data_IF_272548245031
#
_entry.id   IF_272548245031
#
_cell.length_a   1.000
_cell.length_b   1.000
_cell.length_c   1.000
_cell.angle_alpha   90.00
_cell.angle_beta   90.00
_cell.angle_gamma   90.00
#
_symmetry.space_group_name_H-M   'P 1'
#
loop_
_entity.id
_entity.type
_entity.pdbx_description
1 polymer ?
#
# COMPACT_ATOMS: atom_id res chain seq x y z
N UNK A 1 -13.25 3.55 16.95
CA UNK A 1 -15.05 4.41 16.61
C UNK A 1 -14.64 5.45 15.63
N UNK A 2 -15.12 5.51 14.20
CA UNK A 2 -15.12 6.75 13.68
C UNK A 2 -16.39 7.50 13.75
N UNK A 3 -16.09 8.74 14.19
CA UNK A 3 -17.22 10.34 14.11
C UNK A 3 -17.50 10.06 12.98
N UNK A 4 -19.23 10.11 12.45
CA UNK A 4 -19.48 9.97 11.47
C UNK A 4 -20.07 12.17 11.59
N UNK A 5 -19.08 13.14 11.20
CA UNK A 5 -19.01 14.35 10.24
C UNK A 5 -20.08 14.63 9.19
N UNK A 6 -21.34 14.50 9.39
CA UNK A 6 -22.24 15.56 8.44
C UNK A 6 -22.33 17.11 9.20
N UNK A 7 -21.68 17.85 8.26
CA UNK A 7 -22.10 19.11 8.96
C UNK A 7 -23.08 19.66 7.77
N UNK A 8 -24.55 19.97 8.55
CA UNK A 8 -25.68 20.49 7.89
C UNK A 8 -25.79 21.73 8.77
N UNK A 9 -25.79 22.83 8.94
CA UNK A 9 -26.74 24.09 9.45
C UNK A 9 -26.99 24.22 10.70
N UNK A 10 -27.11 25.29 10.75
CA UNK A 10 -27.36 26.10 12.23
C UNK A 10 -27.15 25.47 13.42
N UNK A 11 -26.00 24.93 14.04
CA UNK A 11 -25.93 24.09 15.24
C UNK A 11 -25.28 25.20 16.34
N UNK A 12 -25.68 26.08 17.57
CA UNK A 12 -24.79 25.56 18.73
C UNK A 12 -23.80 24.34 18.87
N UNK A 13 -22.55 25.52 18.69
CA UNK A 13 -21.18 24.59 19.09
C UNK A 13 -22.06 23.34 20.36
N UNK A 14 -21.67 22.91 19.92
CA UNK A 14 -21.53 21.70 21.34
C UNK A 14 -20.17 21.77 22.22
N UNK A 15 -20.17 22.98 22.93
CA UNK A 15 -18.63 23.39 23.43
C UNK A 15 -18.16 21.61 24.44
N UNK A 16 -18.85 21.25 25.00
CA UNK A 16 -18.23 20.03 25.93
C UNK A 16 -17.48 19.00 24.51
N UNK A 17 -18.57 19.17 24.12
CA UNK A 17 -17.79 18.28 22.84
C UNK A 17 -16.83 18.17 22.06
N UNK A 18 -16.69 19.77 21.24
CA UNK A 18 -15.56 19.88 21.13
C UNK A 18 -14.07 20.39 22.08
N UNK A 19 -14.60 20.35 23.51
CA UNK A 19 -13.18 20.83 24.29
C UNK A 19 -12.90 19.29 23.94
N UNK A 20 -13.56 18.07 24.37
CA UNK A 20 -13.01 16.99 24.25
C UNK A 20 -12.58 16.49 23.41
N UNK A 21 -12.69 16.76 22.38
CA UNK A 21 -12.24 16.26 20.93
C UNK A 21 -10.77 17.49 20.62
N UNK A 22 -10.61 18.62 20.93
CA UNK A 22 -10.07 19.15 20.86
C UNK A 22 -8.40 18.93 21.84
N UNK A 23 -8.86 18.12 22.73
CA UNK A 23 -8.18 17.24 23.89
C UNK A 23 -7.44 16.13 23.23
N UNK A 24 -8.24 15.57 22.46
CA UNK A 24 -7.92 14.57 21.85
C UNK A 24 -6.61 14.13 20.52
N UNK A 25 -7.21 15.71 19.82
CA UNK A 25 -6.48 15.39 18.39
C UNK A 25 -5.58 16.59 18.60
N UNK A 26 -5.24 17.69 19.81
CA UNK A 26 -4.22 18.05 20.08
C UNK A 26 -2.82 17.46 20.50
N UNK A 27 -2.01 18.03 19.25
CA UNK A 27 -0.68 17.40 19.57
C UNK A 27 -0.07 17.83 20.76
N UNK A 28 1.01 17.18 21.88
CA UNK A 28 1.70 17.64 22.98
C UNK A 28 2.95 17.24 22.65
N UNK A 29 3.96 18.26 22.64
CA UNK A 29 5.15 18.41 22.21
C UNK A 29 6.44 17.28 23.56
N UNK A 30 5.75 17.51 24.95
CA UNK A 30 5.62 16.86 25.85
C UNK A 30 5.26 15.17 25.81
N UNK A 31 4.64 14.61 25.20
CA UNK A 31 4.07 13.35 24.96
C UNK A 31 5.10 12.29 24.54
N UNK A 32 5.26 11.29 24.72
CA UNK A 32 5.83 10.46 23.97
C UNK A 32 5.06 9.20 23.06
N UNK A 33 5.43 9.35 21.74
CA UNK A 33 4.53 8.47 21.27
C UNK A 33 5.72 7.18 19.96
N UNK A 34 4.67 6.09 20.10
CA UNK A 34 5.53 5.25 19.64
C UNK A 34 5.39 5.26 18.25
N UNK A 35 6.98 5.42 17.44
CA UNK A 35 6.93 5.10 15.98
C UNK A 35 6.70 3.80 15.49
N UNK A 36 5.96 3.93 14.57
CA UNK A 36 5.53 2.72 13.68
C UNK A 36 6.53 1.88 13.31
N UNK A 37 6.39 0.67 13.16
CA UNK A 37 7.76 -0.15 12.59
C UNK A 37 7.95 0.55 10.60
N UNK A 38 9.84 0.53 10.98
CA UNK A 38 9.76 0.40 9.43
C UNK A 38 9.58 -0.29 8.44
N UNK A 39 8.99 -0.42 7.61
CA UNK A 39 8.64 -1.53 6.24
C UNK A 39 9.85 -1.43 5.23
N UNK A 40 9.91 -0.01 4.54
CA UNK A 40 10.44 -0.09 3.62
C UNK A 40 11.76 1.08 3.66
N UNK A 41 13.38 0.83 3.21
CA UNK A 41 14.17 1.94 3.34
C UNK A 41 14.79 1.50 2.11
N UNK A 42 15.20 3.04 1.61
CA UNK A 42 15.91 3.33 0.18
C UNK A 42 17.43 4.09 0.87
N UNK A 43 18.45 3.29 0.66
CA UNK A 43 19.74 3.94 1.03
C UNK A 43 20.09 3.84 2.98
N UNK A 44 19.24 3.22 3.20
CA UNK A 44 19.12 3.23 5.16
C UNK A 44 17.87 4.44 5.19
N UNK A 45 17.44 5.27 4.01
CA UNK A 45 16.26 6.04 4.84
C UNK A 45 14.91 5.46 4.84
N UNK A 46 14.57 5.64 5.37
CA UNK A 46 12.53 5.28 5.52
C UNK A 46 11.67 5.70 5.22
N UNK A 47 11.20 5.22 3.71
CA UNK A 47 9.67 5.65 2.72
C UNK A 47 8.93 5.18 2.91
N UNK A 48 8.75 4.06 4.13
CA UNK A 48 7.29 3.90 4.35
C UNK A 48 7.22 2.90 6.12
N UNK A 49 6.53 3.21 6.64
CA UNK A 49 6.02 2.50 7.86
C UNK A 49 4.82 1.60 7.63
N UNK A 50 4.26 0.64 8.95
CA UNK A 50 3.01 0.20 9.49
C UNK A 50 2.42 0.84 9.64
N UNK A 51 1.16 1.00 8.98
CA UNK A 51 0.03 1.74 9.04
C UNK A 51 0.02 3.20 8.33
N UNK A 52 0.74 3.09 7.58
CA UNK A 52 0.97 4.30 6.61
C UNK A 52 1.02 4.01 5.18
N UNK A 53 0.64 4.82 4.53
CA UNK A 53 1.18 4.57 2.70
C UNK A 53 2.03 5.16 2.45
N UNK A 54 2.70 5.05 1.12
CA UNK A 54 3.93 5.84 0.69
C UNK A 54 3.24 5.66 -1.16
N UNK A 55 3.35 7.46 -1.89
CA UNK A 55 3.11 7.56 -3.65
C UNK A 55 4.39 7.43 -3.77
N UNK A 56 4.59 6.65 -5.14
CA UNK A 56 6.10 7.12 -5.95
C UNK A 56 5.53 7.68 -7.73
N UNK A 57 5.98 8.87 -7.98
CA UNK A 57 5.47 9.67 -8.49
C UNK A 57 6.66 9.66 -10.02
N UNK A 58 5.90 10.28 -10.94
CA UNK A 58 7.61 10.46 -11.45
C UNK A 58 6.79 10.40 -13.10
N UNK A 59 7.55 10.77 -14.06
CA UNK A 59 7.38 11.00 -15.71
C UNK A 59 7.04 10.37 -16.47
N UNK A 60 6.14 9.17 -17.34
CA UNK A 60 6.28 8.23 -18.43
C UNK A 60 7.74 7.59 -18.36
N UNK A 61 8.02 6.18 -18.17
CA UNK A 61 9.32 6.00 -18.46
C UNK A 61 10.70 5.90 -17.27
N UNK A 62 9.68 6.64 -16.30
CA UNK A 62 11.25 6.45 -14.95
C UNK A 62 11.40 5.72 -14.23
N UNK A 63 11.09 4.24 -14.68
CA UNK A 63 11.11 2.97 -14.12
C UNK A 63 10.40 3.02 -12.71
N UNK A 64 9.61 3.59 -12.85
CA UNK A 64 8.72 3.40 -11.68
C UNK A 64 8.49 1.87 -11.18
N UNK A 65 8.03 0.97 -11.85
CA UNK A 65 6.98 -0.41 -11.86
C UNK A 65 9.07 -1.40 -11.96
N UNK A 66 9.95 -0.52 -12.34
CA UNK A 66 11.26 -1.35 -12.05
C UNK A 66 11.68 -1.39 -10.27
N UNK A 67 11.32 0.00 -9.68
CA UNK A 67 12.05 0.10 -8.21
C UNK A 67 10.93 -0.92 -7.70
N UNK A 68 9.64 -0.51 -7.95
CA UNK A 68 8.57 -1.12 -6.96
C UNK A 68 8.52 -2.82 -7.08
N UNK A 69 9.03 -3.71 -8.18
CA UNK A 69 9.67 -4.68 -8.46
C UNK A 69 10.97 -5.12 -7.43
N UNK A 70 11.98 -4.24 -7.14
CA UNK A 70 12.92 -4.10 -6.25
C UNK A 70 12.43 -4.26 -4.76
N UNK A 71 11.73 -3.18 -4.65
CA UNK A 71 11.09 -3.42 -3.15
C UNK A 71 9.56 -4.54 -2.80
N UNK A 72 9.34 -4.91 -3.44
CA UNK A 72 8.55 -6.45 -3.51
C UNK A 72 9.42 -7.54 -3.15
N UNK A 73 10.65 -7.25 -4.27
CA UNK A 73 11.75 -8.48 -4.37
C UNK A 73 12.95 -8.59 -2.81
N UNK A 74 12.80 -7.27 -2.64
CA UNK A 74 13.21 -7.61 -0.82
C UNK A 74 12.37 -7.87 0.37
N UNK A 75 11.22 -7.44 -0.03
CA UNK A 75 10.15 -8.11 1.08
C UNK A 75 10.06 -9.45 0.83
N UNK A 76 10.19 -10.05 -0.48
CA UNK A 76 9.93 -11.84 -0.64
C UNK A 76 11.10 -12.29 -0.10
N UNK A 77 12.56 -11.83 -0.16
CA UNK A 77 13.91 -12.43 -0.02
C UNK A 77 14.25 -12.06 1.37
N UNK A 78 14.06 -10.99 2.35
CA UNK A 78 14.10 -10.56 3.15
C UNK A 78 15.91 -9.75 3.09
N UNK A 79 16.16 -9.44 2.21
CA UNK A 79 17.57 -9.01 1.65
C UNK A 79 17.34 -7.71 1.18
N UNK A 80 18.53 -6.56 0.88
CA UNK A 80 18.47 -5.54 0.21
C UNK A 80 18.54 -6.13 -1.50
N UNK A 81 17.72 -5.18 -1.71
CA UNK A 81 17.87 -5.80 -3.33
C UNK A 81 17.79 -4.09 -4.15
N UNK A 82 18.74 -3.76 -4.89
CA UNK A 82 19.01 -2.49 -5.52
C UNK A 82 18.54 -1.09 -4.78
N UNK A 83 19.84 -1.45 -3.32
CA UNK A 83 19.38 -0.43 -2.08
C UNK A 83 18.19 -0.25 -1.58
N UNK A 84 17.21 -1.36 -1.89
CA UNK A 84 15.73 -1.18 -1.59
C UNK A 84 15.90 -2.41 -0.09
N UNK A 85 15.62 -2.22 1.05
CA UNK A 85 15.13 -3.20 2.21
C UNK A 85 13.76 -3.39 2.52
N UNK A 86 13.23 -4.20 2.50
CA UNK A 86 11.80 -4.39 2.86
C UNK A 86 12.21 -5.39 3.99
N UNK A 87 11.13 -4.86 5.24
CA UNK A 87 11.11 -5.63 6.29
C UNK A 87 9.97 -5.77 6.88
N UNK A 88 9.12 -7.10 6.75
CA UNK A 88 7.57 -7.30 6.39
C UNK A 88 7.77 -7.71 8.30
N UNK A 89 6.42 -7.82 8.91
CA UNK A 89 6.42 -8.51 10.11
C UNK A 89 6.34 -9.76 9.69
N UNK A 90 6.92 -10.99 10.82
CA UNK A 90 6.81 -12.09 10.78
C UNK A 90 5.17 -12.46 10.54
N UNK A 91 4.19 -11.91 11.32
CA UNK A 91 2.59 -12.37 11.22
C UNK A 91 2.20 -11.60 9.94
N UNK A 92 2.76 -10.97 8.87
CA UNK A 92 2.68 -9.83 8.19
C UNK A 92 3.29 -10.05 6.97
N UNK A 93 3.76 -11.05 6.55
CA UNK A 93 4.67 -11.72 5.24
C UNK A 93 4.17 -11.70 4.15
N UNK A 94 3.39 -11.11 3.66
CA UNK A 94 2.89 -11.93 2.02
C UNK A 94 2.44 -10.22 1.62
N UNK A 95 2.53 -10.04 0.42
CA UNK A 95 2.66 -8.78 -0.80
C UNK A 95 1.74 -9.52 -1.46
N UNK A 96 0.40 -8.37 -1.80
CA UNK A 96 -0.77 -8.31 -2.52
C UNK A 96 0.26 -6.99 -3.62
N UNK A 97 0.41 -7.59 -4.71
CA UNK A 97 -0.01 -6.63 -6.16
C UNK A 97 -0.69 -6.45 -6.66
N UNK A 98 -0.74 -5.48 -7.01
CA UNK A 98 -2.29 -4.96 -8.27
C UNK A 98 -2.23 -4.29 -9.17
N UNK A 99 -1.80 -4.65 -10.53
CA UNK A 99 -1.96 -3.70 -11.82
C UNK A 99 -3.47 -3.74 -12.03
N UNK A 100 -3.55 -2.22 -12.38
CA UNK A 100 -4.81 -1.93 -12.87
C UNK A 100 -4.65 -1.56 -14.69
N UNK A 101 -3.32 -1.44 -14.98
CA UNK A 101 -3.01 -0.48 -16.56
C UNK A 101 -2.63 -1.76 -17.29
N UNK A 102 -1.75 -2.87 -16.99
CA UNK A 102 -1.41 -3.65 -17.88
C UNK A 102 -1.98 -5.05 -18.38
N UNK A 103 -1.87 -5.35 -19.28
CA UNK A 103 -2.38 -7.10 -19.58
C UNK A 103 -1.53 -7.86 -18.72
N UNK A 104 -2.37 -9.14 -18.69
CA UNK A 104 -2.12 -10.31 -17.80
C UNK A 104 -0.68 -10.37 -18.79
N UNK A 105 -0.05 -11.03 -19.78
CA UNK A 105 1.34 -11.17 -20.62
C UNK A 105 2.04 -9.77 -19.68
N UNK A 106 2.08 -8.79 -19.56
CA UNK A 106 3.20 -7.77 -19.05
C UNK A 106 3.30 -7.73 -17.66
N UNK A 107 2.06 -7.85 -16.82
CA UNK A 107 1.98 -8.41 -15.16
C UNK A 107 2.96 -9.46 -15.04
N UNK A 108 2.64 -11.04 -15.47
CA UNK A 108 3.59 -12.37 -15.75
C UNK A 108 5.23 -11.74 -15.70
N UNK A 109 5.77 -11.02 -17.11
CA UNK A 109 6.99 -10.13 -16.81
C UNK A 109 7.75 -9.34 -15.61
N UNK A 110 6.75 -8.95 -15.13
CA UNK A 110 6.70 -7.69 -13.69
C UNK A 110 7.14 -8.94 -12.50
N UNK A 111 6.20 -9.95 -12.55
CA UNK A 111 6.13 -11.35 -11.28
C UNK A 111 7.59 -11.54 -11.98
N UNK A 112 8.24 -12.66 -12.40
CA UNK A 112 8.81 -12.82 -13.57
C UNK A 112 10.40 -12.55 -12.70
N UNK A 113 10.34 -11.06 -12.96
CA UNK A 113 11.18 -9.76 -12.46
C UNK A 113 11.48 -9.74 -10.73
N UNK A 114 10.28 -9.93 -10.15
CA UNK A 114 10.69 -9.94 -8.98
C UNK A 114 10.88 -10.48 -8.40
N UNK A 115 10.58 -12.14 -8.82
CA UNK A 115 11.10 -13.63 -8.08
C UNK A 115 12.42 -13.46 -8.55
N UNK A 116 12.92 -13.58 -9.87
CA UNK A 116 14.15 -13.23 -10.00
C UNK A 116 14.97 -12.48 -8.97
N UNK A 117 14.53 -11.11 -9.14
CA UNK A 117 15.45 -10.15 -8.17
C UNK A 117 15.21 -10.44 -6.84
N UNK A 118 14.15 -11.49 -6.30
CA UNK A 118 14.34 -11.90 -4.71
C UNK A 118 15.33 -13.22 -4.91
N UNK A 119 15.76 -13.61 -6.12
CA UNK A 119 16.61 -15.00 -6.56
C UNK A 119 15.78 -16.30 -5.63
N UNK A 120 14.38 -16.19 -6.24
CA UNK A 120 13.40 -16.87 -6.40
C UNK A 120 13.03 -18.12 -7.35
N UNK A 121 12.50 -19.09 -7.51
CA UNK A 121 12.06 -20.08 -8.72
C UNK A 121 10.93 -19.06 -8.97
N UNK A 122 11.02 -19.19 -10.69
CA UNK A 122 10.41 -18.58 -11.17
C UNK A 122 9.27 -19.56 -12.24
N UNK A 123 9.12 -20.88 -11.96
CA UNK A 123 8.72 -21.90 -12.29
C UNK A 123 7.55 -22.85 -11.64
N UNK A 124 7.72 -21.80 -10.56
CA UNK A 124 6.70 -22.45 -9.65
C UNK A 124 5.75 -21.36 -8.63
N UNK A 125 4.96 -21.67 -8.19
CA UNK A 125 4.28 -21.01 -7.28
C UNK A 125 4.39 -20.03 -6.19
N UNK A 126 4.24 -19.20 -5.74
CA UNK A 126 5.24 -18.73 -4.32
C UNK A 126 3.97 -18.00 -3.86
N UNK A 127 3.78 -18.59 -2.56
CA UNK A 127 2.62 -18.31 -0.82
C UNK A 127 2.75 -16.61 -0.85
N UNK A 128 3.95 -16.46 -0.78
CA UNK A 128 4.11 -14.94 -0.03
C UNK A 128 3.87 -14.01 -0.89
N UNK A 129 3.24 -13.96 -2.55
CA UNK A 129 2.92 -12.61 -3.20
C UNK A 129 1.56 -13.44 -4.17
N UNK A 130 1.10 -12.10 -3.90
CA UNK A 130 -0.38 -12.43 -4.66
C UNK A 130 -0.35 -11.39 -5.90
N UNK A 131 -0.82 -11.85 -7.26
CA UNK A 131 -0.42 -10.71 -8.02
C UNK A 131 -1.90 -10.71 -8.88
N UNK A 132 -2.70 -8.90 -8.76
CA UNK A 132 -4.18 -9.56 -9.35
C UNK A 132 -3.67 -8.17 -10.70
N UNK A 133 -4.22 -8.72 -12.05
CA UNK A 133 -4.32 -8.05 -12.79
C UNK A 133 -6.15 -7.43 -13.04
N UNK A 134 -6.42 -6.29 -12.41
CA UNK A 134 -7.14 -5.74 -12.85
C UNK A 134 -7.64 -4.68 -13.65
N UNK A 135 -7.15 -4.74 -14.39
CA UNK A 135 -7.17 -3.73 -15.88
C UNK A 135 -8.76 -3.75 -16.54
N UNK A 136 -9.45 -4.78 -16.98
CA UNK A 136 -10.54 -5.33 -16.93
C UNK A 136 -11.77 -4.70 -16.39
N UNK A 137 -11.50 -4.37 -14.91
CA UNK A 137 -12.46 -4.19 -14.08
C UNK A 137 -12.51 -2.80 -13.85
N UNK A 138 -13.92 -2.44 -13.34
CA UNK A 138 -14.39 -0.95 -13.35
C UNK A 138 -13.93 -0.72 -11.90
N UNK A 139 -13.67 0.74 -11.62
CA UNK A 139 -13.36 1.62 -10.19
C UNK A 139 -14.08 0.44 -9.03
N UNK A 140 -15.10 0.60 -8.79
CA UNK A 140 -15.69 -0.04 -8.34
C UNK A 140 -15.50 -1.90 -7.91
N UNK A 141 -15.73 -2.43 -9.41
CA UNK A 141 -15.27 -4.06 -8.83
C UNK A 141 -13.60 -3.85 -8.22
N UNK A 142 -12.98 -2.95 -8.92
CA UNK A 142 -11.51 -3.43 -8.26
C UNK A 142 -11.50 -2.79 -6.95
N UNK A 143 -11.91 -2.17 -6.03
CA UNK A 143 -11.92 -1.47 -4.83
C UNK A 143 -13.05 -2.92 -4.23
N UNK A 144 -14.60 -3.45 -4.34
CA UNK A 144 -14.82 -4.27 -3.92
C UNK A 144 -13.98 -6.34 -3.74
N UNK A 145 -13.07 -6.18 -4.80
CA UNK A 145 -11.80 -7.31 -4.79
C UNK A 145 -10.48 -6.74 -3.63
N UNK A 146 -10.25 -5.61 -4.21
CA UNK A 146 -8.71 -5.21 -2.93
C UNK A 146 -9.69 -5.45 -1.45
N UNK A 147 -10.92 -4.69 -1.42
CA UNK A 147 -11.47 -5.37 -0.03
C UNK A 147 -11.79 -6.51 0.78
N UNK A 148 -12.45 -7.06 -0.55
CA UNK A 148 -12.34 -8.47 -0.37
C UNK A 148 -11.55 -9.33 0.32
N UNK A 149 -10.06 -9.33 -0.76
CA UNK A 149 -8.64 -9.87 -0.57
C UNK A 149 -7.94 -9.80 0.70
N UNK A 150 -7.86 -8.16 1.06
CA UNK A 150 -7.47 -7.78 2.40
C UNK A 150 -8.36 -8.06 3.49
N UNK A 151 -9.82 -8.07 3.43
CA UNK A 151 -10.30 -9.21 4.76
C UNK A 151 -10.52 -10.27 4.63
N UNK A 152 -9.88 -11.39 3.65
CA UNK A 152 -9.76 -12.51 3.87
C UNK A 152 -8.43 -12.84 4.41
N UNK A 153 -7.32 -12.19 3.61
CA UNK A 153 -5.83 -12.43 3.74
C UNK A 153 -5.06 -11.61 5.09
N UNK A 154 -5.48 -12.26 6.26
CA UNK A 154 -4.59 -11.26 7.50
C UNK A 154 -3.15 -10.98 7.44
N UNK A 155 -2.75 -11.79 7.09
CA UNK A 155 -0.83 -12.16 6.80
C UNK A 155 -0.69 -11.04 5.60
N UNK A 156 -1.67 -10.39 5.11
CA UNK A 156 -0.64 -8.86 3.75
C UNK A 156 -0.29 -8.35 4.99
N UNK A 157 1.36 -7.82 4.43
CA UNK A 157 1.82 -6.71 5.19
C UNK A 157 2.00 -5.38 4.45
N UNK A 158 2.17 -5.90 2.79
CA UNK A 158 2.64 -4.76 2.07
C UNK A 158 1.83 -5.03 0.92
N UNK A 159 0.98 -3.86 0.57
CA UNK A 159 -0.02 -3.82 -0.67
C UNK A 159 0.73 -2.70 -1.57
N UNK A 160 1.30 -3.35 -2.63
CA UNK A 160 1.55 -2.56 -3.82
C UNK A 160 0.16 -2.69 -5.16
N UNK A 161 0.25 -0.66 -5.08
CA UNK A 161 -1.00 -0.62 -6.44
C UNK A 161 -0.33 0.35 -7.40
N UNK A 162 0.33 -0.31 -8.55
CA UNK A 162 0.97 0.11 -9.68
C UNK A 162 -0.46 0.73 -10.71
N UNK A 163 0.00 2.03 -10.80
CA UNK A 163 -1.32 3.24 -11.40
C UNK A 163 -2.44 3.30 -10.50
N UNK A 164 -2.97 4.55 -10.12
CA UNK A 164 -3.70 5.16 -8.45
C UNK A 164 -4.66 5.43 -9.56
N UNK A 165 -5.72 4.94 -10.60
CA UNK A 165 -7.29 5.27 -11.20
C UNK A 165 -8.13 4.35 -10.60
N UNK A 166 -7.80 4.19 -9.10
CA UNK A 166 -8.75 3.15 -8.40
C UNK A 166 -9.95 4.57 -7.99
N UNK A 167 -9.53 5.85 -8.10
CA UNK A 167 -10.87 7.00 -7.53
C UNK A 167 -11.35 7.71 -8.46
N UNK A 168 -10.98 7.82 -9.92
CA UNK A 168 -12.02 8.46 -10.82
C UNK A 168 -13.51 7.92 -11.37
N UNK A 169 -14.59 7.67 -10.36
CA UNK A 169 -15.69 7.88 -10.66
C UNK A 169 -15.44 9.08 -11.96
N UNK A 170 -15.23 9.22 -12.95
CA UNK A 170 -16.04 10.18 -14.10
C UNK A 170 -17.43 10.58 -13.65
N UNK A 171 -17.28 11.43 -13.25
CA UNK A 171 -18.18 12.74 -13.30
C UNK A 171 -17.60 13.36 -14.50
N UNK A 172 -18.26 12.49 -15.69
CA UNK A 172 -17.97 13.27 -17.40
C UNK A 172 -19.45 13.06 -16.99
N UNK A 173 -19.94 15.25 -17.16
CA UNK A 173 -20.98 15.97 -17.20
C UNK A 173 -20.96 15.85 -19.05
#
# INVERSE_FOLDING_TARGET
>A
MKADMTIHDNHRIDEEKYRSLLKYIRLNVTEKYDFPQEIVQIDGVTIATLGNFSASTGKPKSKKTFNVSAIVASALSGKEVLKYKADLPPCKNRVLYIDTEQSKCHCHKVLHRILTLAGLPTNQENDRIEFFVLREYTPDQRRDIIRWALHEEKDIGLVIIDYLQLMQSAKRT
#
